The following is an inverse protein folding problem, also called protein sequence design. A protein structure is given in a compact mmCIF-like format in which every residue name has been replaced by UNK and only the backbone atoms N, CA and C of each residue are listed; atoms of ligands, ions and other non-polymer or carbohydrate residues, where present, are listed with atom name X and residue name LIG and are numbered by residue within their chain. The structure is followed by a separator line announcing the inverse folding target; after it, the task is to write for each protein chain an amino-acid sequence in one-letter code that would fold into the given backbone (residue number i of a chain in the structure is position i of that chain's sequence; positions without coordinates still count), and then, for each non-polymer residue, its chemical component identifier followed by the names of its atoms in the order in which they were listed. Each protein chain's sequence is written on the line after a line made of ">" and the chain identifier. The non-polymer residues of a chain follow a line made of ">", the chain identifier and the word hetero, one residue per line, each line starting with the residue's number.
data_IF_973919804535
#
_entry.id   IF_973919804535
#
_cell.length_a   1.000
_cell.length_b   1.000
_cell.length_c   1.000
_cell.angle_alpha   90.00
_cell.angle_beta   90.00
_cell.angle_gamma   90.00
#
_symmetry.space_group_name_H-M   'P 1'
#
loop_
_entity.id
_entity.type
_entity.pdbx_description
1 polymer ?
#
# COMPACT_ATOMS: atom_id res chain seq x y z
N UNK A 1 -62.40 -21.51 35.32
CA UNK A 1 -61.39 -21.43 34.17
C UNK A 1 -61.36 -19.76 34.23
N UNK A 2 -60.38 -19.03 35.22
CA UNK A 2 -59.94 -17.88 34.91
C UNK A 2 -58.50 -17.78 33.89
N UNK A 3 -59.16 -17.19 33.10
CA UNK A 3 -58.01 -16.63 31.83
C UNK A 3 -57.00 -15.21 32.62
N UNK A 4 -55.51 -15.68 32.43
CA UNK A 4 -55.02 -14.36 33.24
C UNK A 4 -54.82 -13.54 32.14
N UNK A 5 -55.27 -12.47 31.50
CA UNK A 5 -54.69 -11.41 30.84
C UNK A 5 -53.55 -11.25 30.63
N UNK A 6 -52.15 -11.78 30.03
CA UNK A 6 -50.84 -11.35 30.10
C UNK A 6 -50.84 -10.16 28.94
N UNK A 7 -51.61 -9.26 28.90
CA UNK A 7 -51.14 -7.83 28.32
C UNK A 7 -49.81 -6.90 28.66
N UNK A 8 -48.62 -7.24 28.23
CA UNK A 8 -47.54 -5.86 28.83
C UNK A 8 -46.11 -6.53 28.67
N UNK A 9 -45.90 -7.49 27.74
CA UNK A 9 -44.19 -7.70 27.96
C UNK A 9 -43.73 -7.30 26.59
N UNK A 10 -44.36 -6.79 25.74
CA UNK A 10 -43.54 -6.91 24.06
C UNK A 10 -43.01 -5.30 24.05
N UNK A 11 -43.43 -4.67 25.00
CA UNK A 11 -42.39 -2.76 24.86
C UNK A 11 -41.18 -2.85 25.21
N UNK A 12 -41.03 -3.34 26.24
CA UNK A 12 -39.54 -3.11 27.10
C UNK A 12 -38.55 -3.88 25.47
N UNK A 13 -38.57 -4.88 24.80
CA UNK A 13 -37.97 -6.01 24.39
C UNK A 13 -37.54 -4.72 22.85
N UNK A 14 -38.76 -4.63 22.55
CA UNK A 14 -38.74 -3.37 21.16
C UNK A 14 -37.75 -2.37 21.28
N UNK A 15 -37.61 -1.57 22.77
CA UNK A 15 -37.06 -0.27 22.81
C UNK A 15 -35.40 -0.81 22.81
N UNK A 16 -35.47 -1.76 24.02
CA UNK A 16 -33.78 -2.31 24.35
C UNK A 16 -33.03 -2.46 22.94
N UNK A 17 -33.91 -3.29 21.80
CA UNK A 17 -33.31 -3.79 20.41
C UNK A 17 -32.69 -2.05 19.47
N UNK A 18 -33.93 -1.29 19.64
CA UNK A 18 -33.72 0.00 18.64
C UNK A 18 -32.41 0.56 19.43
N UNK A 19 -32.18 0.62 20.45
CA UNK A 19 -31.12 1.19 21.43
C UNK A 19 -29.63 0.60 20.78
N UNK A 20 -29.98 -0.41 21.01
CA UNK A 20 -29.00 -1.60 20.84
C UNK A 20 -28.05 -1.35 19.57
N UNK A 21 -29.05 -1.46 18.38
CA UNK A 21 -28.91 -1.24 17.09
C UNK A 21 -28.35 0.12 16.48
N UNK A 22 -28.84 1.39 17.27
CA UNK A 22 -28.06 2.67 17.53
C UNK A 22 -26.91 2.75 17.58
N UNK A 23 -26.32 2.19 18.92
CA UNK A 23 -25.34 1.92 19.13
C UNK A 23 -24.77 1.37 18.80
N UNK A 24 -24.74 -0.05 18.17
CA UNK A 24 -23.94 -0.75 17.00
C UNK A 24 -23.78 0.17 15.91
N UNK A 25 -24.54 0.21 15.36
CA UNK A 25 -24.45 1.56 13.64
C UNK A 25 -23.46 3.10 14.39
N UNK A 26 -23.60 3.53 15.83
CA UNK A 26 -22.39 4.58 15.81
C UNK A 26 -20.82 3.72 15.99
N UNK A 27 -21.17 2.78 16.77
CA UNK A 27 -19.74 1.93 16.89
C UNK A 27 -19.35 1.25 15.30
N UNK A 28 -20.02 0.59 14.91
CA UNK A 28 -19.46 0.69 13.32
C UNK A 28 -19.28 1.64 12.57
N UNK A 29 -20.39 2.96 12.19
CA UNK A 29 -19.43 4.29 12.20
C UNK A 29 -18.33 4.85 12.38
N UNK A 30 -18.19 4.98 13.74
CA UNK A 30 -16.81 5.67 14.57
C UNK A 30 -15.80 4.66 13.83
N UNK A 31 -15.88 3.37 13.94
CA UNK A 31 -14.69 2.58 13.56
C UNK A 31 -14.47 2.83 12.25
N UNK A 32 -15.20 2.84 11.13
CA UNK A 32 -15.10 3.58 9.31
C UNK A 32 -14.62 4.66 9.80
N UNK A 33 -14.92 5.65 10.72
CA UNK A 33 -14.17 6.84 10.40
C UNK A 33 -12.79 7.16 11.00
N UNK A 34 -12.74 6.19 11.84
CA UNK A 34 -11.16 6.48 12.01
C UNK A 34 -10.60 5.24 11.52
N UNK A 35 -10.52 4.19 10.90
CA UNK A 35 -9.90 2.99 10.17
C UNK A 35 -9.25 4.11 9.20
N UNK A 36 -10.73 5.02 8.29
CA UNK A 36 -10.19 6.02 7.05
C UNK A 36 -8.94 7.15 7.42
N UNK A 37 -9.00 7.66 8.42
CA UNK A 37 -8.12 8.57 8.72
C UNK A 37 -6.19 8.46 8.77
N UNK A 38 -6.15 7.74 8.58
CA UNK A 38 -4.58 7.33 8.35
C UNK A 38 -4.40 6.27 7.14
N UNK A 39 -5.25 5.36 6.63
CA UNK A 39 -4.78 4.82 5.41
C UNK A 39 -4.70 5.52 3.64
N UNK A 40 -3.87 5.24 2.94
CA UNK A 40 -3.84 5.89 1.71
C UNK A 40 -5.42 5.68 0.63
N UNK A 41 -6.01 6.59 0.59
CA UNK A 41 -7.35 6.75 -0.25
C UNK A 41 -6.73 6.62 -1.59
N UNK A 42 -7.60 6.07 -2.46
CA UNK A 42 -7.20 5.33 -3.82
C UNK A 42 -8.58 5.71 -4.33
N UNK A 43 -8.82 6.33 -5.68
CA UNK A 43 -9.84 6.31 -6.76
C UNK A 43 -10.27 4.62 -7.55
N UNK A 44 -11.16 4.89 -8.09
CA UNK A 44 -11.70 3.80 -8.64
C UNK A 44 -10.00 2.74 -9.98
N UNK A 45 -9.43 3.55 -10.27
CA UNK A 45 -8.25 3.56 -11.05
C UNK A 45 -6.83 3.36 -9.95
N UNK A 46 -6.70 2.99 -9.32
CA UNK A 46 -5.98 2.32 -8.17
C UNK A 46 -5.31 3.73 -7.99
N UNK A 47 -5.47 5.30 -8.35
CA UNK A 47 -3.97 5.92 -7.79
C UNK A 47 -4.40 6.68 -6.72
N UNK A 48 -3.76 6.58 -5.77
CA UNK A 48 -3.22 7.71 -4.44
C UNK A 48 -3.98 9.06 -4.61
N UNK A 49 -4.94 9.14 -4.08
CA UNK A 49 -5.97 10.68 -3.93
C UNK A 49 -5.77 11.64 -3.02
N UNK A 50 -5.46 10.86 -1.93
CA UNK A 50 -5.07 11.10 -0.46
C UNK A 50 -3.75 10.51 0.04
N UNK A 51 -3.03 11.17 0.58
CA UNK A 51 -2.07 10.47 1.56
C UNK A 51 -1.99 9.79 2.86
N UNK A 52 -1.29 9.26 2.67
CA UNK A 52 -1.72 7.78 4.18
C UNK A 52 0.07 7.09 4.10
N UNK A 53 -0.58 6.01 5.59
CA UNK A 53 0.53 4.96 5.07
C UNK A 53 -0.05 3.52 4.80
N UNK A 54 0.97 2.83 4.23
CA UNK A 54 0.68 1.89 3.67
C UNK A 54 1.75 1.00 3.70
N UNK A 55 1.59 -0.63 3.31
CA UNK A 55 2.85 -1.50 3.55
C UNK A 55 3.72 -1.28 2.90
N UNK A 56 5.21 -1.27 3.21
CA UNK A 56 5.86 -1.40 1.77
C UNK A 56 5.74 -2.45 0.60
N UNK A 57 4.85 -3.92 1.06
CA UNK A 57 5.07 -4.85 0.08
C UNK A 57 3.67 -4.61 -0.69
N UNK A 58 2.67 -3.78 -0.31
CA UNK A 58 1.35 -3.15 -0.90
C UNK A 58 0.92 -2.34 -1.76
N UNK A 59 2.49 -1.83 -1.90
CA UNK A 59 2.23 -0.63 -3.08
C UNK A 59 1.88 -1.14 -4.53
N UNK A 60 1.28 -0.67 -5.54
CA UNK A 60 0.88 -0.39 -6.69
C UNK A 60 1.68 -0.04 -7.60
N UNK A 61 1.70 -0.20 -8.88
CA UNK A 61 2.45 0.52 -9.98
C UNK A 61 1.98 1.46 -10.15
N UNK A 62 2.79 2.66 -10.60
CA UNK A 62 2.21 4.22 -10.02
C UNK A 62 2.10 4.75 -9.06
N UNK A 63 2.37 4.13 -8.21
CA UNK A 63 2.01 4.62 -6.13
C UNK A 63 3.43 5.70 -6.11
N UNK A 64 2.91 6.63 -5.71
CA UNK A 64 4.66 7.84 -5.17
C UNK A 64 4.10 7.80 -3.77
N UNK A 65 5.84 7.42 -3.60
CA UNK A 65 5.79 7.31 -1.92
C UNK A 65 7.24 7.90 -1.20
N UNK A 66 6.81 8.32 0.15
CA UNK A 66 7.67 9.06 0.87
C UNK A 66 8.19 8.01 2.41
N UNK A 67 8.89 8.29 2.38
CA UNK A 67 9.61 7.49 3.75
C UNK A 67 10.48 6.47 3.96
N UNK A 68 11.21 6.76 2.66
CA UNK A 68 12.19 5.43 2.18
C UNK A 68 13.31 6.11 3.01
N UNK A 69 13.81 7.38 3.71
CA UNK A 69 14.89 8.17 4.00
C UNK A 69 15.27 6.49 5.24
N UNK A 70 16.84 6.97 5.32
CA UNK A 70 17.62 6.07 6.09
C UNK A 70 18.22 4.48 5.82
N UNK A 71 17.76 3.93 4.68
CA UNK A 71 18.12 2.51 4.16
C UNK A 71 17.83 1.46 4.98
N UNK A 72 17.01 1.71 5.76
CA UNK A 72 16.13 0.71 6.26
C UNK A 72 14.76 0.39 5.89
N UNK A 73 14.91 -0.64 4.84
CA UNK A 73 12.88 -1.62 4.31
C UNK A 73 12.09 -1.24 5.35
N UNK A 74 11.79 -0.10 5.55
CA UNK A 74 10.43 -0.15 6.65
C UNK A 74 9.34 -0.86 6.00
N UNK A 75 8.86 -1.28 6.91
CA UNK A 75 7.38 -2.17 6.87
C UNK A 75 6.18 -1.40 6.41
N UNK A 76 6.20 0.11 6.52
CA UNK A 76 5.43 1.24 5.91
C UNK A 76 5.74 2.29 5.56
N UNK A 77 5.44 3.09 4.37
CA UNK A 77 5.83 4.22 3.60
C UNK A 77 4.48 4.95 3.84
N UNK A 78 4.75 6.27 3.25
CA UNK A 78 3.53 7.17 3.24
C UNK A 78 3.61 7.10 1.97
N UNK A 79 2.28 6.49 1.06
CA UNK A 79 1.75 6.93 -0.12
C UNK A 79 1.36 8.12 -0.37
N UNK A 80 1.75 9.19 -1.40
CA UNK A 80 1.08 10.18 -1.65
C UNK A 80 0.33 10.38 -3.32
N UNK A 81 -0.25 10.92 -3.41
CA UNK A 81 -0.46 11.64 -5.12
C UNK A 81 1.17 12.18 -5.48
N UNK A 82 1.20 11.52 -6.77
CA UNK A 82 2.28 11.73 -7.71
C UNK A 82 2.60 13.27 -7.98
N UNK A 83 1.57 13.88 -8.03
CA UNK A 83 1.34 15.48 -7.91
C UNK A 83 2.13 16.47 -6.60
N UNK A 84 2.30 15.75 -5.99
CA UNK A 84 2.95 16.51 -4.38
C UNK A 84 4.13 16.04 -4.90
N UNK A 85 5.42 16.70 -3.98
CA UNK A 85 6.77 16.32 -3.99
C UNK A 85 7.06 14.87 -3.31
N UNK A 86 7.22 13.78 -3.51
CA UNK A 86 7.59 12.62 -2.98
C UNK A 86 9.73 11.89 -3.42
N UNK A 87 10.03 10.94 -2.32
CA UNK A 87 11.10 9.98 -2.42
C UNK A 87 11.10 9.55 -3.63
N UNK A 88 10.27 8.14 -3.99
CA UNK A 88 10.01 7.90 -4.71
C UNK A 88 8.65 6.75 -5.98
N UNK A 89 8.85 6.35 -6.73
CA UNK A 89 7.47 6.07 -7.79
C UNK A 89 7.77 4.47 -8.08
N UNK A 90 6.80 3.83 -7.93
CA UNK A 90 6.79 1.90 -8.33
C UNK A 90 6.56 2.26 -9.69
N UNK A 91 7.31 1.35 -10.74
CA UNK A 91 7.59 1.15 -11.96
C UNK A 91 7.26 -0.03 -12.16
N UNK A 92 7.19 -1.12 -11.36
CA UNK A 92 7.02 -2.38 -11.58
C UNK A 92 7.00 -3.57 -10.42
N UNK A 93 6.45 -4.13 -10.25
CA UNK A 93 5.73 -5.20 -9.51
C UNK A 93 6.28 -6.68 -10.31
N UNK A 94 6.55 -7.26 -10.01
CA UNK A 94 7.26 -8.61 -10.62
C UNK A 94 7.29 -9.78 -9.40
N UNK A 95 6.61 -10.96 -9.80
CA UNK A 95 6.62 -12.00 -8.91
C UNK A 95 7.83 -12.95 -9.58
N UNK A 96 8.54 -13.54 -8.44
CA UNK A 96 9.54 -14.68 -8.69
C UNK A 96 9.47 -16.36 -9.30
N UNK A 97 9.32 -16.56 -9.82
CA UNK A 97 8.85 -18.14 -9.79
C UNK A 97 8.93 -18.97 -8.09
N UNK A 98 7.64 -19.53 -8.15
CA UNK A 98 7.94 -20.27 -6.83
C UNK A 98 9.19 -21.37 -7.07
N UNK A 99 9.72 -21.57 -5.92
CA UNK A 99 10.80 -22.87 -5.42
C UNK A 99 11.91 -22.19 -4.31
N UNK A 100 12.84 -23.09 -4.11
CA UNK A 100 13.33 -23.29 -3.36
C UNK A 100 14.34 -21.95 -3.12
N UNK A 101 14.57 -20.78 -2.07
CA UNK A 101 15.29 -19.84 -2.02
C UNK A 101 16.58 -20.05 -2.30
N UNK A 102 17.35 -19.07 -3.93
CA UNK A 102 18.40 -19.31 -3.76
C UNK A 102 19.33 -18.80 -3.04
N UNK A 103 18.98 -17.63 -2.10
CA UNK A 103 19.79 -16.77 -1.42
C UNK A 103 19.92 -15.75 -1.64
N UNK A 104 20.26 -14.92 -0.82
CA UNK A 104 20.14 -13.49 -0.56
C UNK A 104 20.83 -12.34 -1.98
N UNK A 105 22.11 -13.13 -2.28
CA UNK A 105 23.03 -12.48 -3.71
C UNK A 105 22.02 -13.45 -4.62
N UNK A 106 22.14 -13.89 -4.98
CA UNK A 106 20.98 -14.68 -5.88
C UNK A 106 19.85 -13.87 -6.29
N UNK A 107 18.61 -13.91 -5.33
CA UNK A 107 17.71 -13.13 -5.23
C UNK A 107 17.70 -11.41 -5.82
N UNK A 108 19.19 -10.97 -4.86
CA UNK A 108 19.15 -9.45 -5.70
C UNK A 108 19.92 -9.15 -6.76
N UNK A 109 20.29 -9.73 -7.50
CA UNK A 109 20.94 -9.87 -8.91
C UNK A 109 19.80 -9.94 -9.61
N UNK A 110 19.28 -11.26 -9.54
CA UNK A 110 17.49 -11.23 -10.36
C UNK A 110 16.82 -10.33 -10.43
N UNK A 111 16.38 -9.52 -8.89
CA UNK A 111 15.82 -8.43 -8.80
C UNK A 111 16.45 -7.23 -9.37
N UNK A 112 17.70 -6.70 -9.00
CA UNK A 112 18.36 -5.94 -10.19
C UNK A 112 17.99 -5.97 -11.73
N UNK A 113 18.47 -7.31 -12.04
CA UNK A 113 18.53 -7.24 -13.98
C UNK A 113 16.97 -7.12 -14.34
N UNK A 114 15.64 -7.81 -13.50
CA UNK A 114 14.67 -7.72 -13.59
C UNK A 114 14.18 -5.91 -13.47
N UNK A 115 14.66 -5.34 -12.45
CA UNK A 115 14.09 -3.99 -12.77
C UNK A 115 14.83 -2.47 -13.33
N UNK A 116 16.17 -2.87 -13.69
CA UNK A 116 16.67 -2.57 -14.51
C UNK A 116 16.25 -2.79 -16.00
N UNK A 117 15.56 -3.79 -16.63
CA UNK A 117 15.39 -4.13 -17.55
C UNK A 117 13.52 -3.41 -17.78
N UNK A 118 12.86 -3.48 -16.82
CA UNK A 118 11.34 -2.83 -16.81
C UNK A 118 11.54 -1.81 -16.73
N UNK A 119 12.52 -0.65 -16.00
CA UNK A 119 12.76 0.77 -16.39
C UNK A 119 13.21 1.11 -17.79
N UNK A 120 13.86 0.11 -17.83
CA UNK A 120 14.27 0.70 -19.46
C UNK A 120 13.44 0.38 -20.25
N UNK A 121 12.51 -0.50 -19.89
CA UNK A 121 11.28 -0.74 -21.04
C UNK A 121 10.49 0.58 -20.85
N UNK A 122 9.98 0.71 -20.05
CA UNK A 122 8.78 1.45 -19.59
C UNK A 122 9.13 3.05 -19.58
N UNK A 123 10.56 3.34 -19.59
CA UNK A 123 11.19 4.75 -19.08
C UNK A 123 11.73 5.50 -20.33
N UNK A 124 11.69 4.51 -21.09
CA UNK A 124 12.50 4.42 -22.35
C UNK A 124 12.29 5.74 -23.21
N UNK A 125 11.97 6.31 -23.41
CA UNK A 125 11.21 8.00 -23.81
C UNK A 125 11.15 9.17 -22.62
N UNK A 126 11.42 8.69 -21.49
CA UNK A 126 11.61 9.69 -20.03
C UNK A 126 12.40 11.11 -20.28
N UNK A 127 12.37 12.01 -20.50
CA UNK A 127 13.45 12.67 -19.99
C UNK A 127 14.31 12.98 -18.71
N UNK A 128 13.30 12.06 -17.81
CA UNK A 128 14.11 12.01 -16.63
C UNK A 128 15.35 10.83 -15.93
N UNK A 129 15.34 10.21 -17.31
CA UNK A 129 16.10 8.75 -17.30
C UNK A 129 17.14 8.59 -16.72
N UNK A 130 18.09 9.89 -17.15
CA UNK A 130 19.35 9.78 -16.76
C UNK A 130 19.69 10.37 -15.55
N UNK A 131 18.63 10.94 -14.50
CA UNK A 131 18.68 11.34 -13.44
C UNK A 131 18.04 10.31 -12.39
N UNK A 132 17.83 9.33 -13.06
CA UNK A 132 16.73 8.60 -11.77
C UNK A 132 17.64 7.52 -11.61
N UNK A 133 17.36 6.52 -10.59
CA UNK A 133 17.89 5.57 -9.94
C UNK A 133 17.24 4.89 -9.03
N UNK A 134 17.51 3.20 -9.45
CA UNK A 134 16.57 2.09 -9.42
C UNK A 134 16.80 1.72 -7.90
N UNK A 135 15.80 1.38 -7.21
CA UNK A 135 16.02 0.90 -6.02
C UNK A 135 14.87 -0.17 -6.02
N UNK A 136 15.56 -1.48 -5.75
CA UNK A 136 15.07 -2.88 -5.96
C UNK A 136 14.44 -3.71 -4.45
N UNK A 137 13.07 -3.72 -4.14
CA UNK A 137 12.82 -4.42 -3.08
C UNK A 137 12.68 -5.67 -3.55
N UNK A 138 13.51 -6.65 -2.21
CA UNK A 138 13.31 -7.79 -2.91
C UNK A 138 13.34 -9.19 -1.09
N UNK A 139 13.10 -10.24 -1.51
CA UNK A 139 12.96 -10.77 -0.09
C UNK A 139 14.40 -11.07 0.51
N UNK A 140 15.01 -10.12 1.11
CA UNK A 140 16.19 -10.68 1.81
C UNK A 140 16.55 -11.89 2.70
N UNK A 141 15.67 -12.83 2.80
CA UNK A 141 15.57 -14.26 3.78
C UNK A 141 15.15 -14.83 3.30
N UNK A 142 15.13 -16.25 3.85
CA UNK A 142 13.99 -17.19 3.49
C UNK A 142 12.80 -16.71 4.25
N UNK A 143 12.46 -16.25 5.36
CA UNK A 143 11.05 -16.15 5.88
C UNK A 143 10.70 -14.95 5.28
N UNK A 144 10.52 -14.25 4.09
CA UNK A 144 10.46 -13.56 3.37
C UNK A 144 10.18 -13.67 2.47
N UNK A 145 10.82 -15.02 1.63
CA UNK A 145 11.07 -15.49 0.56
C UNK A 145 9.89 -16.37 1.09
N UNK A 146 9.42 -16.90 1.79
CA UNK A 146 8.24 -17.90 2.35
C UNK A 146 6.69 -17.60 2.33
N UNK A 147 7.31 -16.33 2.60
CA UNK A 147 5.54 -15.30 2.23
C UNK A 147 5.02 -15.14 0.78
N UNK A 148 6.54 -15.06 0.30
CA UNK A 148 6.23 -14.41 -1.54
C UNK A 148 7.38 -13.94 -1.48
N UNK A 149 7.59 -13.87 -2.90
CA UNK A 149 8.75 -13.56 -3.66
C UNK A 149 8.75 -12.06 -4.31
N UNK A 150 7.92 -11.37 -4.29
CA UNK A 150 7.92 -9.76 -4.62
C UNK A 150 9.18 -9.17 -4.95
N UNK A 151 9.53 -8.72 -5.99
CA UNK A 151 9.95 -8.16 -6.51
C UNK A 151 9.28 -6.42 -6.73
N UNK A 152 9.48 -5.24 -5.78
CA UNK A 152 9.10 -3.94 -6.46
C UNK A 152 10.22 -3.35 -6.71
N UNK A 153 9.96 -2.65 -7.87
CA UNK A 153 11.45 -1.86 -8.80
C UNK A 153 10.72 -0.36 -8.76
N UNK A 154 11.44 0.66 -7.43
CA UNK A 154 11.19 1.70 -7.17
C UNK A 154 12.28 2.79 -8.16
N UNK A 155 12.03 3.54 -8.34
CA UNK A 155 12.67 5.26 -8.86
C UNK A 155 12.93 6.16 -7.90
N UNK A 156 13.93 6.22 -8.23
CA UNK A 156 14.33 8.04 -7.07
C UNK A 156 14.90 8.95 -8.28
N UNK A 157 15.08 10.15 -7.78
CA UNK A 157 15.44 11.14 -8.07
C UNK A 157 16.82 11.75 -7.06
N UNK A 158 17.97 11.05 -7.60
CA UNK A 158 19.36 12.00 -7.18
C UNK A 158 19.23 13.22 -6.99
N UNK A 159 18.81 14.35 -8.17
CA UNK A 159 19.07 15.76 -8.24
C UNK A 159 18.04 15.98 -7.44
N UNK A 160 18.05 17.52 -7.04
CA UNK A 160 16.56 18.15 -6.69
C UNK A 160 16.49 18.19 -5.38
N UNK A 161 17.57 17.80 -4.27
CA UNK A 161 17.28 17.10 -2.85
C UNK A 161 16.19 15.79 -2.77
N UNK A 162 16.69 14.99 -3.66
CA UNK A 162 16.13 13.85 -3.84
C UNK A 162 14.77 13.56 -3.77
N UNK A 163 14.04 14.32 -4.23
CA UNK A 163 12.77 14.70 -4.33
C UNK A 163 11.83 14.56 -5.62
N UNK A 164 11.06 13.89 -5.93
CA UNK A 164 10.42 14.15 -7.67
C UNK A 164 9.03 14.62 -6.86
N UNK A 165 8.85 15.57 -8.29
CA UNK A 165 7.75 16.70 -7.76
C UNK A 165 6.63 16.73 -8.94
N UNK A 166 6.25 15.55 -9.79
CA UNK A 166 5.72 14.80 -10.61
C UNK A 166 5.91 13.35 -11.03
N UNK A 167 4.96 12.50 -11.43
CA UNK A 167 5.10 11.27 -12.02
C UNK A 167 6.22 10.89 -13.32
N UNK A 168 6.55 9.61 -12.81
CA UNK A 168 7.72 9.31 -13.60
C UNK A 168 7.56 8.15 -14.84
N UNK A 169 6.48 7.32 -14.13
CA UNK A 169 5.82 6.77 -15.11
C UNK A 169 4.37 7.03 -15.34
N UNK A 170 3.57 6.30 -16.48
CA UNK A 170 2.48 6.88 -17.22
C UNK A 170 1.64 5.70 -17.48
#
# INVERSE_FOLDING_TARGET
>A
MQIGRRGGQGRGVAIAGLIASGVWILFVGLVVLFGVMGSAQRDAAGKVIRSGSVSIGSVHVGDCVDGLANGEVATSVTAVPCTQPHDAEVIANVALPAGDWPGVDATHQEARSICEQQVAQKLANSPMLDRLRILDLFPHNKAAWDRGNPITCLVVDLQNGGRLTGPVGS
#
